data_IF_487509455541
#
_entry.id   IF_487509455541
#
_cell.length_a   1.000
_cell.length_b   1.000
_cell.length_c   1.000
_cell.angle_alpha   90.00
_cell.angle_beta   90.00
_cell.angle_gamma   90.00
#
_symmetry.space_group_name_H-M   'P 1'
#
loop_
_entity.id
_entity.type
_entity.pdbx_description
1 polymer ?
#
# COMPACT_ATOMS: atom_id res chain seq x y z
N UNK A 1 -15.87 46.32 -33.79
CA UNK A 1 -15.45 45.44 -32.81
C UNK A 1 -14.34 45.87 -32.29
N UNK A 2 -14.07 46.07 -31.44
CA UNK A 2 -13.44 47.44 -30.13
C UNK A 2 -12.34 46.12 -29.77
N UNK A 3 -11.11 46.89 -29.45
CA UNK A 3 -10.18 45.84 -28.33
C UNK A 3 -10.87 45.52 -27.11
N UNK A 4 -11.75 46.00 -26.44
CA UNK A 4 -12.45 45.31 -25.56
C UNK A 4 -12.94 43.87 -25.43
N UNK A 5 -13.47 43.92 -26.67
CA UNK A 5 -14.13 42.51 -26.73
C UNK A 5 -12.67 41.38 -26.89
N UNK A 6 -12.02 41.20 -26.87
CA UNK A 6 -10.61 40.27 -26.91
C UNK A 6 -10.33 40.15 -25.43
N UNK A 7 -10.11 41.37 -24.36
CA UNK A 7 -9.52 40.83 -23.29
C UNK A 7 -10.84 40.25 -22.48
N UNK A 8 -12.05 39.60 -22.94
CA UNK A 8 -12.78 39.22 -22.09
C UNK A 8 -12.20 37.39 -22.83
N UNK A 9 -12.04 37.33 -23.46
CA UNK A 9 -11.59 36.02 -23.48
C UNK A 9 -9.79 35.03 -23.07
N UNK A 10 -9.28 36.06 -22.73
CA UNK A 10 -8.14 35.51 -21.93
C UNK A 10 -8.11 35.62 -20.19
N UNK A 11 -9.45 35.45 -19.62
CA UNK A 11 -10.14 34.98 -18.46
C UNK A 11 -10.25 33.19 -18.92
N UNK A 12 -9.13 32.95 -19.28
CA UNK A 12 -8.67 31.13 -19.01
C UNK A 12 -8.70 31.54 -17.34
N UNK A 13 -10.14 30.86 -16.73
CA UNK A 13 -9.67 30.50 -15.43
C UNK A 13 -8.91 29.61 -15.04
N UNK A 14 -8.02 29.76 -14.53
CA UNK A 14 -6.39 28.85 -13.96
C UNK A 14 -7.48 28.66 -12.62
N UNK A 15 -8.26 27.69 -12.66
CA UNK A 15 -8.61 27.45 -11.81
C UNK A 15 -7.65 26.97 -10.92
N UNK A 16 -7.77 27.59 -9.59
CA UNK A 16 -7.00 27.50 -8.29
C UNK A 16 -5.87 25.86 -8.28
N UNK A 17 -4.52 25.47 -8.48
CA UNK A 17 -3.92 24.40 -8.34
C UNK A 17 -4.45 23.59 -7.52
N UNK A 18 -4.95 22.89 -8.11
CA UNK A 18 -6.00 21.93 -6.94
C UNK A 18 -5.26 21.68 -5.81
N UNK A 19 -5.70 22.19 -4.40
CA UNK A 19 -4.89 21.70 -3.18
C UNK A 19 -4.42 20.24 -3.22
N UNK A 20 -3.01 19.97 -2.85
CA UNK A 20 -2.94 18.87 -2.82
C UNK A 20 -4.27 17.79 -2.28
N UNK A 21 -4.46 16.86 -2.80
CA UNK A 21 -5.76 16.28 -2.24
C UNK A 21 -5.51 15.45 -1.20
N UNK A 22 -5.64 15.94 0.23
CA UNK A 22 -4.80 15.62 1.73
C UNK A 22 -5.29 14.08 1.65
N UNK A 23 -6.18 13.53 1.46
CA UNK A 23 -6.16 11.52 1.15
C UNK A 23 -5.44 11.22 0.39
N UNK A 24 -5.21 11.56 -0.89
CA UNK A 24 -4.09 11.52 -1.38
C UNK A 24 -2.63 10.98 -0.76
N UNK A 25 -2.25 12.36 -0.22
CA UNK A 25 -0.70 12.70 0.22
C UNK A 25 -0.81 11.04 1.59
N UNK A 26 -1.83 10.64 2.28
CA UNK A 26 -2.28 10.13 3.34
C UNK A 26 -2.42 9.01 2.93
N UNK A 27 -2.66 8.46 1.94
CA UNK A 27 -2.33 6.91 1.28
C UNK A 27 -1.22 6.71 0.64
N UNK A 28 -0.60 7.21 -0.14
CA UNK A 28 0.70 7.52 0.07
C UNK A 28 1.86 6.77 0.99
N UNK A 29 1.42 7.92 2.13
CA UNK A 29 1.99 7.91 3.53
C UNK A 29 1.64 6.48 4.07
N UNK A 30 0.88 5.89 4.15
CA UNK A 30 0.33 4.62 4.45
C UNK A 30 1.16 3.28 3.99
N UNK A 31 0.78 3.58 2.59
CA UNK A 31 1.40 2.31 1.95
C UNK A 31 3.03 2.31 2.06
N UNK A 32 3.68 3.46 2.36
CA UNK A 32 4.92 3.89 2.62
C UNK A 32 5.54 3.06 3.70
N UNK A 33 4.27 3.74 4.74
CA UNK A 33 4.80 2.99 6.04
C UNK A 33 4.31 1.36 6.14
N UNK A 34 3.26 0.87 5.86
CA UNK A 34 3.08 -0.53 5.46
C UNK A 34 4.00 -0.89 5.10
N UNK A 35 4.78 -0.99 3.38
CA UNK A 35 5.80 -1.29 3.25
C UNK A 35 6.88 -1.62 3.60
N UNK A 36 7.40 -0.35 4.52
CA UNK A 36 8.41 -0.35 5.13
C UNK A 36 8.26 -1.30 6.58
N UNK A 37 7.15 -0.95 7.10
CA UNK A 37 7.12 -2.50 8.06
C UNK A 37 7.82 -3.85 7.89
N UNK A 38 7.19 -4.05 7.05
CA UNK A 38 7.03 -5.55 6.16
C UNK A 38 8.82 -5.77 5.60
N UNK A 39 9.47 -4.68 4.78
CA UNK A 39 10.27 -4.81 4.76
C UNK A 39 11.47 -4.76 6.21
N UNK A 40 11.18 -4.23 7.02
CA UNK A 40 12.13 -4.57 8.29
C UNK A 40 11.90 -6.04 8.72
N UNK A 41 10.64 -6.35 8.98
CA UNK A 41 10.45 -7.70 9.23
C UNK A 41 10.99 -9.12 8.42
N UNK A 42 10.99 -8.58 6.75
CA UNK A 42 11.34 -9.88 5.70
C UNK A 42 13.30 -9.84 6.22
N UNK A 43 13.68 -8.06 6.23
CA UNK A 43 15.14 -8.20 7.05
C UNK A 43 15.60 -9.02 7.91
N UNK A 44 15.17 -9.16 9.06
CA UNK A 44 14.95 -10.07 10.44
C UNK A 44 14.60 -11.48 9.84
N UNK A 45 13.91 -11.97 9.30
CA UNK A 45 13.67 -13.14 8.84
C UNK A 45 15.03 -13.54 7.91
N UNK A 46 15.58 -12.84 6.99
CA UNK A 46 16.63 -12.75 6.03
C UNK A 46 17.87 -13.48 6.90
N UNK A 47 18.22 -11.80 7.67
CA UNK A 47 19.07 -12.41 8.61
C UNK A 47 18.94 -13.73 9.93
N UNK A 48 18.16 -14.43 10.37
CA UNK A 48 17.94 -15.50 11.12
C UNK A 48 18.12 -16.52 9.69
N UNK A 49 17.51 -16.68 8.76
CA UNK A 49 18.25 -17.70 7.21
C UNK A 49 19.77 -17.90 7.35
N UNK A 50 20.48 -16.54 6.98
CA UNK A 50 21.24 -16.65 6.30
C UNK A 50 22.63 -16.95 7.84
N UNK A 51 22.26 -17.40 8.72
CA UNK A 51 23.18 -17.35 10.38
C UNK A 51 24.59 -16.85 10.00
N UNK A 52 24.26 -15.11 9.80
CA UNK A 52 25.03 -14.04 9.71
C UNK A 52 25.77 -13.56 8.96
N UNK A 53 25.38 -14.76 7.70
CA UNK A 53 25.93 -14.29 6.48
C UNK A 53 25.11 -12.99 5.96
N UNK A 54 25.85 -12.30 4.80
CA UNK A 54 25.07 -10.86 4.10
C UNK A 54 23.67 -11.66 3.40
N UNK A 55 24.17 -12.88 3.31
CA UNK A 55 23.03 -12.94 2.23
C UNK A 55 22.43 -14.58 2.16
N UNK A 56 20.89 -14.91 1.99
CA UNK A 56 20.75 -16.04 3.01
C UNK A 56 21.21 -17.28 1.16
N UNK A 57 21.34 -18.31 1.70
CA UNK A 57 21.94 -19.44 0.59
C UNK A 57 20.06 -19.80 0.13
N UNK A 58 20.15 -20.01 -1.02
CA UNK A 58 18.91 -19.94 -1.57
C UNK A 58 18.28 -22.00 -0.88
N UNK A 59 18.94 -22.23 -0.30
CA UNK A 59 18.40 -23.89 0.48
C UNK A 59 17.78 -23.29 1.64
N UNK A 60 18.51 -21.84 2.04
CA UNK A 60 18.31 -21.58 3.39
C UNK A 60 16.58 -21.12 3.34
N UNK A 61 16.24 -20.02 2.06
CA UNK A 61 15.03 -19.57 1.85
C UNK A 61 14.18 -20.80 0.80
N UNK A 62 14.63 -21.68 0.82
CA UNK A 62 13.55 -22.72 0.28
C UNK A 62 12.85 -23.57 1.90
N UNK A 63 13.96 -23.85 2.66
CA UNK A 63 13.24 -24.38 3.61
C UNK A 63 13.21 -23.70 4.70
N UNK A 64 13.17 -22.26 4.93
CA UNK A 64 12.23 -21.28 5.22
C UNK A 64 10.64 -21.34 4.59
N UNK A 65 10.43 -21.17 3.51
CA UNK A 65 9.04 -21.60 2.82
C UNK A 65 8.66 -22.72 3.22
N UNK A 66 9.82 -23.74 3.18
CA UNK A 66 8.49 -24.85 3.60
C UNK A 66 8.19 -25.11 5.40
N UNK A 67 8.84 -24.39 5.71
CA UNK A 67 9.10 -24.22 7.57
C UNK A 67 7.88 -23.24 8.25
N UNK A 68 7.68 -22.58 6.88
CA UNK A 68 6.13 -21.46 7.35
C UNK A 68 7.20 -20.18 8.48
N UNK A 69 8.12 -20.31 8.10
CA UNK A 69 9.09 -19.24 8.82
C UNK A 69 8.13 -17.90 8.66
N UNK A 70 7.90 -17.42 7.71
CA UNK A 70 7.34 -16.09 7.44
C UNK A 70 5.46 -15.94 7.81
N UNK A 71 5.15 -16.24 8.97
CA UNK A 71 3.32 -16.20 9.22
C UNK A 71 3.53 -14.65 9.40
N UNK A 72 1.99 -14.17 9.59
CA UNK A 72 1.28 -13.44 10.17
C UNK A 72 1.50 -12.92 11.59
N UNK A 73 1.09 -14.06 11.90
CA UNK A 73 1.05 -14.22 13.74
C UNK A 73 2.29 -13.90 13.92
N UNK A 74 3.86 -14.16 13.55
CA UNK A 74 5.09 -14.38 13.90
C UNK A 74 5.72 -13.00 14.07
N UNK A 75 4.92 -12.32 12.38
CA UNK A 75 5.22 -11.01 12.08
C UNK A 75 4.63 -10.49 12.98
N UNK A 76 3.39 -9.81 13.45
CA UNK A 76 2.38 -9.55 14.47
C UNK A 76 3.09 -9.47 15.73
N UNK A 77 4.10 -10.71 16.33
CA UNK A 77 4.53 -11.06 17.64
C UNK A 77 5.97 -9.86 17.46
N UNK A 78 6.78 -10.08 16.49
CA UNK A 78 7.79 -9.16 15.86
C UNK A 78 7.77 -8.07 16.29
N UNK A 79 6.46 -7.74 16.13
CA UNK A 79 6.40 -5.86 15.71
C UNK A 79 5.40 -5.31 16.98
N UNK A 80 4.97 -6.22 18.18
CA UNK A 80 4.63 -5.71 19.32
C UNK A 80 5.88 -5.56 20.50
N UNK A 81 7.17 -6.41 20.18
CA UNK A 81 8.22 -6.72 20.81
C UNK A 81 9.17 -5.64 20.61
N UNK A 82 9.30 -5.25 19.39
CA UNK A 82 10.27 -4.64 18.45
C UNK A 82 10.27 -3.00 19.01
N UNK A 83 11.06 -2.85 19.64
CA UNK A 83 11.39 -1.01 19.84
C UNK A 83 11.61 -0.13 18.68
N UNK A 84 12.38 -1.12 17.42
CA UNK A 84 12.64 -0.22 16.54
C UNK A 84 11.42 0.50 15.28
N UNK A 85 10.54 -0.45 15.77
CA UNK A 85 9.09 -0.12 14.83
C UNK A 85 8.17 0.52 15.44
N UNK A 86 8.37 0.71 16.73
CA UNK A 86 7.13 1.43 17.30
C UNK A 86 6.78 2.98 16.85
N UNK A 87 7.63 3.67 16.55
CA UNK A 87 7.64 4.97 15.90
C UNK A 87 7.02 5.18 14.80
N UNK A 88 7.18 3.89 13.90
CA UNK A 88 6.85 3.35 12.62
C UNK A 88 4.99 3.08 12.75
N UNK A 89 4.93 2.39 13.49
CA UNK A 89 3.38 1.54 14.25
C UNK A 89 2.23 3.28 14.48
N UNK A 90 3.22 4.01 15.60
CA UNK A 90 2.37 5.18 15.95
C UNK A 90 1.96 5.93 14.76
N UNK A 91 3.33 6.43 13.77
CA UNK A 91 3.29 6.86 12.35
C UNK A 91 2.04 6.66 11.79
N UNK A 92 1.62 5.02 11.63
CA UNK A 92 0.87 4.40 11.01
C UNK A 92 -0.72 4.73 11.45
N UNK A 93 -0.62 4.29 12.47
CA UNK A 93 -2.15 5.02 13.83
C UNK A 93 -2.62 6.19 13.24
N UNK A 94 -1.58 7.30 13.09
CA UNK A 94 -2.18 8.63 13.17
C UNK A 94 -2.74 8.64 11.25
N UNK A 95 -1.78 8.18 10.55
CA UNK A 95 -2.69 8.46 9.52
C UNK A 95 -3.98 7.49 8.67
N UNK A 96 -4.02 5.83 9.70
CA UNK A 96 -4.80 5.20 9.61
C UNK A 96 -6.33 5.94 10.08
N UNK A 97 -6.09 6.91 11.36
CA UNK A 97 -7.16 7.67 11.81
C UNK A 97 -7.54 9.11 10.90
N UNK A 98 -6.44 9.90 10.22
CA UNK A 98 -6.61 10.53 9.65
C UNK A 98 -7.29 10.77 8.03
N UNK A 99 -7.29 9.12 7.66
CA UNK A 99 -7.88 8.73 6.59
C UNK A 99 -9.22 8.18 6.53
N UNK A 100 -9.53 7.97 7.91
CA UNK A 100 -10.75 7.22 8.83
C UNK A 100 -12.02 8.44 9.03
N UNK A 101 -11.09 9.62 9.42
CA UNK A 101 -11.42 11.02 10.12
C UNK A 101 -12.37 11.96 8.22
N UNK A 102 -11.69 11.77 7.60
CA UNK A 102 -11.42 12.66 6.03
C UNK A 102 -12.71 12.56 5.28
N UNK A 103 -13.65 13.65 5.10
CA UNK A 103 -14.61 13.11 3.51
C UNK A 103 -13.41 13.22 2.33
N UNK A 104 -13.32 12.83 1.94
CA UNK A 104 -12.66 12.87 0.45
C UNK A 104 -13.01 12.14 -0.76
N UNK A 105 -12.71 12.78 -1.96
CA UNK A 105 -12.96 12.09 -3.20
C UNK A 105 -13.08 10.73 -3.05
N UNK A 106 -11.66 9.98 -2.42
CA UNK A 106 -11.62 8.63 -2.51
C UNK A 106 -12.46 8.24 -1.43
N UNK A 107 -13.05 8.89 -0.51
CA UNK A 107 -14.16 7.62 0.32
C UNK A 107 -15.01 7.91 -0.36
N UNK A 108 -15.85 9.04 -1.10
CA UNK A 108 -16.86 9.02 -2.08
C UNK A 108 -16.62 7.96 -2.80
N UNK A 109 -15.79 7.85 -3.65
CA UNK A 109 -15.85 6.12 -4.73
C UNK A 109 -16.23 5.06 -3.72
N UNK A 110 -15.15 5.32 -2.77
CA UNK A 110 -14.91 3.84 -2.24
C UNK A 110 -16.56 3.73 -1.39
N UNK A 111 -17.36 4.55 -1.61
CA UNK A 111 -18.83 4.87 -0.72
C UNK A 111 -19.39 4.03 -2.44
N UNK A 112 -19.45 5.34 -2.96
CA UNK A 112 -20.31 5.01 -4.64
C UNK A 112 -20.13 3.66 -5.34
N UNK A 113 -19.14 3.09 -5.03
CA UNK A 113 -18.92 1.63 -5.37
C UNK A 113 -18.77 0.34 -4.51
N UNK A 114 -19.54 0.74 -3.67
CA UNK A 114 -19.16 -0.07 -2.66
C UNK A 114 -18.62 -1.25 -2.45
N UNK A 115 -17.21 -0.58 -2.29
CA UNK A 115 -15.72 -1.73 -2.09
C UNK A 115 -16.16 -1.82 -0.41
N UNK A 116 -15.71 -3.03 0.00
CA UNK A 116 -15.12 -3.66 1.35
C UNK A 116 -13.65 -3.04 1.76
N UNK A 117 -13.29 -3.00 2.30
CA UNK A 117 -12.39 -2.36 3.26
C UNK A 117 -11.42 -3.17 2.77
N UNK A 118 -11.09 -4.69 2.57
CA UNK A 118 -10.31 -5.26 1.86
C UNK A 118 -9.73 -4.61 0.05
N UNK A 119 -11.18 -4.58 -0.30
CA UNK A 119 -11.34 -3.51 -1.98
C UNK A 119 -10.79 -2.16 -1.68
N UNK A 120 -11.37 -1.56 -0.55
CA UNK A 120 -10.50 -0.09 -0.15
C UNK A 120 -8.67 -0.46 -0.35
N UNK A 121 -8.42 -1.51 0.73
CA UNK A 121 -7.27 -1.58 0.44
C UNK A 121 -6.38 -2.29 -0.56
N UNK A 122 -7.05 -2.76 -1.24
CA UNK A 122 -6.50 -3.03 -2.92
C UNK A 122 -6.52 -2.10 -3.99
N UNK A 123 -7.54 -1.19 -3.59
CA UNK A 123 -7.82 0.27 -4.53
C UNK A 123 -6.40 1.17 -3.95
N UNK A 124 -6.41 1.52 -2.82
CA UNK A 124 -5.34 2.22 -2.29
C UNK A 124 -3.41 2.17 -2.49
N UNK A 125 -3.42 0.52 -2.54
CA UNK A 125 -1.93 0.38 -3.13
C UNK A 125 -2.12 0.07 -5.12
N UNK A 126 -3.29 0.05 -5.28
CA UNK A 126 -3.05 0.29 -6.55
C UNK A 126 -3.02 1.91 -6.93
N UNK A 127 -3.86 2.75 -6.59
CA UNK A 127 -3.64 4.16 -6.23
C UNK A 127 -2.04 5.01 -5.86
N UNK A 128 -1.76 4.46 -5.45
CA UNK A 128 0.06 4.63 -4.41
C UNK A 128 0.53 4.38 -5.55
N UNK A 129 0.90 3.55 -6.37
CA UNK A 129 1.71 3.17 -7.52
C UNK A 129 1.29 3.48 -9.05
N UNK A 130 0.36 3.92 -9.30
CA UNK A 130 -0.04 5.14 -10.16
C UNK A 130 0.24 6.72 -9.63
N UNK A 131 -0.26 6.80 -8.46
CA UNK A 131 1.00 8.44 -7.86
C UNK A 131 2.34 7.88 -8.03
N UNK A 132 2.71 6.79 -7.11
CA UNK A 132 4.10 6.75 -7.30
C UNK A 132 4.86 5.65 -8.15
N UNK A 133 5.24 5.77 -9.34
CA UNK A 133 5.79 4.71 -10.08
C UNK A 133 6.93 3.87 -9.22
N UNK A 134 7.83 4.69 -8.52
CA UNK A 134 9.02 4.08 -7.82
C UNK A 134 8.47 2.63 -6.89
N UNK A 135 7.48 2.50 -5.96
CA UNK A 135 7.17 2.06 -5.46
C UNK A 135 6.85 0.65 -6.27
N UNK A 136 6.69 0.42 -7.59
CA UNK A 136 7.21 -1.12 -8.70
C UNK A 136 8.47 -1.74 -7.52
N UNK A 137 9.43 -1.53 -7.45
CA UNK A 137 10.25 -2.04 -7.03
C UNK A 137 10.22 -2.14 -5.53
N UNK A 138 9.50 -1.16 -4.89
CA UNK A 138 8.98 -1.78 -3.47
C UNK A 138 8.46 -3.15 -3.42
N UNK A 139 7.02 -3.03 -4.75
CA UNK A 139 6.18 -4.14 -4.77
C UNK A 139 7.25 -5.42 -4.94
N UNK A 140 7.77 -5.18 -5.81
CA UNK A 140 8.90 -6.16 -6.19
C UNK A 140 9.58 -7.28 -5.43
N UNK A 141 10.08 -6.04 -4.53
CA UNK A 141 10.93 -6.48 -3.49
C UNK A 141 9.71 -7.34 -2.37
N UNK A 142 8.59 -6.81 -2.39
CA UNK A 142 7.73 -7.98 -0.68
C UNK A 142 7.06 -8.57 -1.50
N UNK A 143 7.54 -8.88 -3.30
CA UNK A 143 6.85 -9.88 -3.37
C UNK A 143 8.33 -11.16 -3.60
N UNK A 144 9.10 -10.99 -3.65
CA UNK A 144 10.38 -11.54 -3.52
C UNK A 144 10.68 -12.26 -5.41
N UNK A 145 10.10 -10.77 -6.22
CA UNK A 145 10.35 -11.43 -7.44
C UNK A 145 10.18 -10.22 -8.59
N UNK A 146 11.31 -10.02 -9.26
CA UNK A 146 11.66 -8.66 -9.82
C UNK A 146 11.12 -8.36 -10.72
N UNK A 147 10.10 -9.29 -11.26
CA UNK A 147 9.05 -8.96 -12.28
C UNK A 147 7.78 -8.53 -11.75
N UNK A 148 7.07 -8.66 -10.43
CA UNK A 148 6.26 -8.64 -10.00
C UNK A 148 6.01 -7.07 -9.45
N UNK A 149 6.02 -5.87 -10.16
CA UNK A 149 6.13 -4.95 -9.71
C UNK A 149 4.73 -3.86 -9.35
N UNK A 150 3.80 -5.20 -9.41
CA UNK A 150 2.21 -4.43 -9.90
C UNK A 150 1.43 -4.95 -8.21
N UNK A 151 0.20 -4.92 -8.09
CA UNK A 151 -0.41 -4.89 -6.95
C UNK A 151 -1.04 -6.39 -7.31
N UNK A 152 -0.82 -6.98 -5.88
CA UNK A 152 -1.36 -8.41 -5.84
C UNK A 152 -2.32 -8.80 -4.96
N UNK A 153 -2.65 -9.98 -4.60
CA UNK A 153 -3.73 -10.43 -4.03
C UNK A 153 -3.31 -10.48 -2.42
N UNK A 154 -2.19 -11.17 -2.93
CA UNK A 154 -0.87 -11.96 -1.80
C UNK A 154 -0.25 -10.41 -1.38
N UNK A 155 0.21 -9.66 -2.34
CA UNK A 155 0.84 -8.31 -1.48
C UNK A 155 -0.20 -7.94 -0.64
N UNK A 156 -1.11 -7.23 -1.18
CA UNK A 156 -2.11 -6.37 -0.66
C UNK A 156 -2.70 -7.29 0.81
N UNK A 157 -2.76 -8.36 1.06
CA UNK A 157 -3.00 -9.50 2.25
C UNK A 157 -2.04 -9.38 3.28
N UNK A 158 -0.67 -9.69 2.78
CA UNK A 158 0.63 -9.20 3.49
C UNK A 158 0.97 -8.14 4.41
N UNK A 159 0.94 -7.00 3.15
CA UNK A 159 0.69 -5.23 3.83
C UNK A 159 -0.22 -5.04 4.88
N UNK A 160 -1.40 -5.42 4.61
CA UNK A 160 -3.01 -4.81 5.45
C UNK A 160 -2.96 -6.27 6.44
N UNK A 161 -2.48 -7.34 6.48
CA UNK A 161 -2.50 -8.16 7.48
C UNK A 161 -3.46 -9.00 7.66
N UNK A 162 -4.58 -9.56 6.66
CA UNK A 162 -5.81 -10.30 5.99
C UNK A 162 -4.96 -11.88 6.13
N UNK A 163 -6.23 -12.34 6.24
CA UNK A 163 -5.70 -13.77 6.11
C UNK A 163 -5.79 -14.30 4.94
N UNK A 164 -4.62 -15.61 4.57
CA UNK A 164 -4.83 -16.10 3.33
C UNK A 164 -6.31 -15.99 2.65
N UNK A 165 -6.70 -16.14 1.54
CA UNK A 165 -7.80 -16.96 1.29
C UNK A 165 -8.98 -16.36 1.21
N UNK A 166 -9.06 -15.15 2.09
CA UNK A 166 -10.68 -14.14 1.90
C UNK A 166 -10.78 -12.52 1.97
N UNK A 167 -9.61 -12.30 0.93
CA UNK A 167 -9.66 -10.65 0.82
C UNK A 167 -10.64 -10.66 -0.49
N UNK A 168 -10.61 -11.26 -1.57
CA UNK A 168 -11.66 -10.86 -2.34
C UNK A 168 -12.30 -12.05 -3.21
N UNK A 169 -13.70 -12.01 -2.54
CA UNK A 169 -14.36 -12.46 -3.01
C UNK A 169 -15.19 -12.54 -4.33
N UNK A 170 -15.91 -13.93 -4.85
CA UNK A 170 -16.54 -13.67 -6.44
C UNK A 170 -17.62 -12.45 -6.26
N UNK A 171 -18.01 -12.01 -5.45
CA UNK A 171 -19.19 -10.80 -5.73
C UNK A 171 -18.46 -9.49 -5.18
N UNK A 172 -17.12 -9.34 -5.63
CA UNK A 172 -16.26 -8.31 -5.40
C UNK A 172 -16.91 -7.46 -6.24
N UNK A 173 -16.36 -6.12 -5.98
CA UNK A 173 -16.97 -5.09 -6.02
C UNK A 173 -15.67 -4.37 -7.44
N UNK A 174 -14.49 -4.67 -7.41
CA UNK A 174 -13.44 -4.96 -7.96
C UNK A 174 -13.79 -6.07 -9.24
N UNK A 175 -14.11 -7.24 -8.92
CA UNK A 175 -14.11 -7.97 -10.09
C UNK A 175 -15.28 -7.45 -11.01
N UNK A 176 -16.18 -7.19 -10.43
CA UNK A 176 -17.39 -6.11 -11.30
C UNK A 176 -16.31 -5.08 -12.36
N UNK A 177 -15.54 -4.49 -11.99
CA UNK A 177 -15.48 -3.66 -12.47
C UNK A 177 -13.93 -3.94 -13.34
N UNK A 178 -13.36 -4.80 -13.70
CA UNK A 178 -12.21 -5.50 -14.06
C UNK A 178 -10.73 -5.22 -14.08
N UNK A 179 -10.75 -4.70 -12.84
CA UNK A 179 -9.85 -4.23 -11.90
C UNK A 179 -8.61 -5.54 -11.30
N UNK A 180 -9.18 -6.53 -11.09
CA UNK A 180 -8.46 -7.47 -11.05
C UNK A 180 -8.34 -8.81 -12.18
#
# INVERSE_FOLDING_TARGET
MKQEDLDILLEEQEAPLVAPDVALDLIRRRIRLRARRRIMWLRTLWQEMSGGSETPNYHAVVDAILDEKDTPEREAAWMATNERIQALNDSLVEVEKALEEGDSRFHFLVRQFGLSTVESDFFQAALALGLEPQLDRVYAYLQDHAGRGYVTETLVTRLFGYRQGGAIGASSALRRLDLL
#
